data_IF_550075541792
#
_entry.id   IF_550075541792
#
_cell.length_a   1.000
_cell.length_b   1.000
_cell.length_c   1.000
_cell.angle_alpha   90.00
_cell.angle_beta   90.00
_cell.angle_gamma   90.00
#
_symmetry.space_group_name_H-M   'P 1'
#
loop_
_entity.id
_entity.type
_entity.pdbx_description
1 polymer ?
#
# COMPACT_ATOMS: atom_id res chain seq x y z
N UNK A 1 7.99 8.70 -9.43
CA UNK A 1 8.41 9.20 -8.35
C UNK A 1 10.30 8.71 -7.85
N UNK A 2 10.36 9.20 -7.23
CA UNK A 2 11.57 8.90 -6.01
C UNK A 2 11.58 7.74 -5.08
N UNK A 3 11.59 6.29 -5.59
CA UNK A 3 11.89 5.70 -4.37
C UNK A 3 12.95 5.68 -2.70
N UNK A 4 12.23 5.78 -1.77
CA UNK A 4 13.06 5.92 -0.86
C UNK A 4 12.22 5.36 0.85
N UNK A 5 13.36 4.77 1.39
CA UNK A 5 13.12 4.03 2.70
C UNK A 5 12.47 2.05 2.38
N UNK A 6 11.68 1.98 2.37
CA UNK A 6 11.53 0.72 2.40
C UNK A 6 10.80 0.35 0.92
N UNK A 7 10.31 1.50 0.36
CA UNK A 7 10.44 1.46 -1.69
C UNK A 7 11.70 1.07 -2.16
N UNK A 8 12.65 1.72 -1.71
CA UNK A 8 13.95 1.15 -2.14
C UNK A 8 14.25 -0.11 -1.85
N UNK A 9 13.87 -1.00 -0.76
CA UNK A 9 14.23 -2.24 -0.68
C UNK A 9 13.47 -3.04 -1.49
N UNK A 10 12.04 -2.63 -2.27
CA UNK A 10 11.17 -3.52 -2.67
C UNK A 10 11.38 -3.09 -4.34
N UNK A 11 12.01 -2.08 -4.84
CA UNK A 11 12.49 -1.98 -5.38
C UNK A 11 14.16 -2.81 -6.34
N UNK A 12 14.75 -3.07 -5.24
CA UNK A 12 16.00 -3.70 -5.43
C UNK A 12 15.42 -5.25 -5.61
N UNK A 13 14.01 -5.78 -5.00
CA UNK A 13 13.97 -6.45 -4.81
C UNK A 13 12.70 -7.27 -5.99
N UNK A 14 11.97 -6.21 -6.35
CA UNK A 14 10.73 -6.46 -7.55
C UNK A 14 11.15 -5.46 -8.84
N UNK A 15 12.40 -5.33 -9.46
CA UNK A 15 12.49 -4.37 -10.66
C UNK A 15 11.03 -4.32 -11.24
N UNK A 16 10.82 -5.51 -11.89
CA UNK A 16 9.67 -5.49 -12.94
C UNK A 16 8.94 -4.59 -12.35
N UNK A 17 8.20 -4.80 -11.56
CA UNK A 17 6.86 -4.64 -10.38
C UNK A 17 7.42 -2.82 -10.72
N UNK A 18 8.53 -2.45 -10.05
CA UNK A 18 9.20 -1.18 -9.76
C UNK A 18 9.11 -0.07 -11.26
N UNK A 19 9.35 -1.17 -12.45
CA UNK A 19 9.12 -0.30 -13.60
C UNK A 19 7.21 -0.18 -14.45
N UNK A 20 6.47 -0.94 -13.92
CA UNK A 20 5.63 -0.36 -14.13
C UNK A 20 4.82 0.34 -13.32
N UNK A 21 5.05 0.25 -11.91
CA UNK A 21 4.79 2.12 -11.57
C UNK A 21 5.53 2.76 -11.90
N UNK A 22 6.64 2.91 -12.29
CA UNK A 22 7.50 3.80 -13.17
C UNK A 22 6.18 4.17 -14.13
N UNK A 23 5.95 2.92 -14.92
CA UNK A 23 5.07 3.84 -16.25
C UNK A 23 3.75 3.89 -15.74
N UNK A 24 3.23 3.94 -14.94
CA UNK A 24 1.58 4.20 -14.24
C UNK A 24 2.11 5.42 -13.92
N UNK A 25 2.69 6.45 -13.00
CA UNK A 25 3.20 7.02 -12.83
C UNK A 25 3.45 8.09 -14.08
N UNK A 26 3.99 7.69 -14.69
CA UNK A 26 4.31 8.65 -16.02
C UNK A 26 3.43 8.89 -16.42
N UNK A 27 2.62 7.60 -16.81
CA UNK A 27 0.83 7.69 -17.92
C UNK A 27 -0.06 8.84 -17.24
N UNK A 28 0.02 8.89 -16.04
CA UNK A 28 -0.90 9.72 -15.20
C UNK A 28 -1.91 9.09 -14.63
N UNK A 29 -2.17 7.37 -14.76
CA UNK A 29 -2.88 6.57 -14.03
C UNK A 29 -3.26 5.94 -13.18
N UNK A 30 -1.93 6.26 -12.13
CA UNK A 30 -1.75 5.79 -10.86
C UNK A 30 -2.09 6.96 -10.12
N UNK A 31 -2.94 7.16 -9.81
CA UNK A 31 -4.00 8.60 -8.91
C UNK A 31 -3.75 8.30 -7.37
N UNK A 32 -3.76 9.51 -7.04
CA UNK A 32 -3.84 9.82 -5.23
C UNK A 32 -5.11 8.67 -4.59
N UNK A 33 -4.75 7.68 -3.61
CA UNK A 33 -5.93 6.68 -3.38
C UNK A 33 -6.01 5.64 -4.15
N UNK A 34 -5.58 5.72 -5.19
CA UNK A 34 -5.57 4.52 -5.91
C UNK A 34 -4.62 3.35 -5.41
N UNK A 35 -4.72 2.13 -6.09
CA UNK A 35 -4.17 1.27 -5.74
C UNK A 35 -3.48 0.33 -6.80
N UNK A 36 -2.23 0.03 -7.28
CA UNK A 36 -1.27 -0.81 -8.57
C UNK A 36 -1.28 -2.04 -7.76
N UNK A 37 -2.04 -3.24 -8.29
CA UNK A 37 -1.74 -4.59 -7.57
C UNK A 37 -0.80 -5.24 -8.54
N UNK A 38 0.37 -5.85 -8.61
CA UNK A 38 1.38 -6.62 -9.36
C UNK A 38 1.62 -7.97 -8.29
N UNK A 39 1.21 -9.20 -9.56
CA UNK A 39 1.31 -9.91 -9.05
C UNK A 39 3.11 -10.26 -9.51
N UNK A 40 3.85 -10.98 -8.14
CA UNK A 40 5.02 -11.95 -8.90
C UNK A 40 4.74 -13.58 -9.95
N UNK A 41 4.47 -13.77 -10.98
CA UNK A 41 3.99 -15.06 -11.49
C UNK A 41 5.21 -16.06 -10.62
N UNK A 42 6.50 -15.56 -10.59
CA UNK A 42 7.11 -16.66 -10.29
C UNK A 42 7.04 -17.17 -8.34
N UNK A 43 6.32 -16.26 -7.81
CA UNK A 43 6.39 -16.87 -6.29
C UNK A 43 4.65 -16.51 -5.90
N UNK A 44 3.93 -16.09 -6.97
CA UNK A 44 2.37 -16.50 -6.69
C UNK A 44 2.15 -15.27 -5.59
N UNK A 45 2.97 -14.04 -5.35
CA UNK A 45 2.35 -13.21 -4.11
C UNK A 45 2.08 -12.18 -4.54
N UNK A 46 1.36 -11.36 -4.63
CA UNK A 46 0.91 -9.50 -4.42
C UNK A 46 1.05 -8.66 -4.13
N UNK A 47 1.58 -8.18 -4.94
CA UNK A 47 2.54 -6.53 -4.39
C UNK A 47 1.86 -5.30 -4.63
N UNK A 48 1.64 -4.71 -3.41
CA UNK A 48 0.08 -3.20 -3.72
C UNK A 48 1.09 -2.02 -3.60
N UNK A 49 1.08 -1.75 -4.64
CA UNK A 49 1.55 0.16 -4.12
C UNK A 49 0.21 0.87 -4.45
N UNK A 50 0.64 1.62 -3.14
CA UNK A 50 -0.56 2.22 -2.18
C UNK A 50 -0.61 3.76 -2.58
N UNK A 51 -1.03 4.35 -3.54
CA UNK A 51 -1.12 5.91 -3.66
C UNK A 51 -1.60 7.13 -3.26
N UNK A 52 -0.53 6.74 -1.25
CA UNK A 52 -0.84 7.23 -0.63
C UNK A 52 -0.75 8.62 -0.37
N UNK A 53 0.10 9.57 -1.36
CA UNK A 53 0.74 10.85 -1.08
C UNK A 53 0.86 11.79 -2.76
N UNK A 54 1.34 12.79 -3.20
CA UNK A 54 0.93 13.14 -4.28
C UNK A 54 2.60 13.15 -4.81
N UNK A 55 3.31 14.36 -3.52
CA UNK A 55 4.70 14.60 -4.05
C UNK A 55 5.50 13.68 -2.90
N UNK A 56 6.63 13.92 -3.38
CA UNK A 56 7.82 12.94 -1.86
C UNK A 56 7.98 14.17 -1.13
N UNK A 57 8.34 13.45 0.13
CA UNK A 57 8.18 14.21 1.66
C UNK A 57 7.02 14.18 2.56
N UNK A 58 6.71 14.87 3.10
CA UNK A 58 5.91 14.97 3.97
C UNK A 58 4.58 15.31 3.75
N UNK A 59 3.74 14.57 2.74
CA UNK A 59 2.49 14.65 1.67
C UNK A 59 1.62 13.51 1.82
N UNK A 60 2.12 12.29 2.58
CA UNK A 60 0.90 11.43 3.00
C UNK A 60 -0.32 12.37 3.65
N UNK A 61 -1.63 11.59 3.09
CA UNK A 61 -3.28 11.93 3.23
C UNK A 61 -3.66 10.43 3.85
N UNK A 62 -4.67 11.04 4.65
CA UNK A 62 -5.27 9.73 5.49
C UNK A 62 -6.43 9.07 4.63
N UNK A 63 -7.54 10.45 3.99
CA UNK A 63 -8.22 9.68 2.95
C UNK A 63 -7.33 8.69 1.44
N UNK A 64 -6.21 8.84 1.60
CA UNK A 64 -5.33 8.86 0.27
C UNK A 64 -5.26 7.11 0.70
N UNK A 65 -4.60 6.79 1.79
CA UNK A 65 -4.32 5.84 2.96
C UNK A 65 -5.67 4.97 2.54
N UNK A 66 -6.92 5.70 3.09
CA UNK A 66 -7.94 4.85 3.59
C UNK A 66 -8.42 4.42 2.30
N UNK A 67 -8.58 5.16 0.98
CA UNK A 67 -8.94 4.63 -0.33
C UNK A 67 -8.40 3.73 -1.02
N UNK A 68 -6.86 3.58 -0.92
CA UNK A 68 -5.84 2.98 -1.35
C UNK A 68 -5.86 1.37 -0.60
N UNK A 69 -6.00 1.41 0.93
CA UNK A 69 -6.02 0.51 1.18
C UNK A 69 -7.13 -0.61 0.71
N UNK A 70 -8.32 0.38 1.15
CA UNK A 70 -9.90 -0.61 0.78
C UNK A 70 -9.28 -1.15 -0.43
N UNK A 71 -9.26 -0.33 -1.53
CA UNK A 71 -9.24 -0.75 -3.07
C UNK A 71 -7.99 -1.94 -2.94
N UNK A 72 -6.78 -1.68 -2.38
CA UNK A 72 -6.08 -3.27 -2.20
C UNK A 72 -7.04 -4.66 -1.73
N UNK A 73 -7.79 -4.04 -0.48
CA UNK A 73 -8.62 -5.50 -0.20
C UNK A 73 -9.45 -5.79 -1.02
N UNK A 74 -10.06 -5.00 -1.44
CA UNK A 74 -11.04 -5.10 -2.32
C UNK A 74 -10.36 -5.90 -3.86
N UNK A 75 -9.36 -5.93 -3.79
CA UNK A 75 -8.62 -6.86 -5.18
C UNK A 75 -7.89 -7.83 -4.37
N UNK A 76 -7.49 -7.91 -3.56
CA UNK A 76 -7.08 -9.24 -2.38
C UNK A 76 -8.62 -9.97 -2.74
N UNK A 77 -9.61 -9.50 -2.27
CA UNK A 77 -10.74 -10.65 -1.75
C UNK A 77 -10.90 -11.54 -3.40
N UNK A 78 -11.07 -10.31 -4.03
CA UNK A 78 -11.46 -10.72 -6.23
C UNK A 78 -10.28 -11.97 -5.83
N UNK A 79 -8.89 -11.74 -5.97
CA UNK A 79 -7.73 -12.57 -6.07
C UNK A 79 -7.79 -13.68 -5.46
N UNK A 80 -8.37 -14.07 -4.45
CA UNK A 80 -8.38 -15.53 -3.55
C UNK A 80 -7.39 -14.94 -2.53
N UNK A 81 -6.77 -13.48 -2.06
CA UNK A 81 -5.75 -13.20 -0.86
C UNK A 81 -6.18 -13.04 0.41
N UNK A 82 -5.73 -14.28 0.82
CA UNK A 82 -6.11 -14.01 2.33
C UNK A 82 -5.74 -13.17 3.57
N UNK A 83 -4.29 -12.09 3.10
CA UNK A 83 -3.72 -11.69 4.19
C UNK A 83 -2.48 -10.72 3.36
N UNK A 84 -2.61 -9.71 4.08
CA UNK A 84 -1.93 -8.18 3.17
C UNK A 84 -0.78 -7.97 4.11
N UNK A 85 -0.03 -7.85 3.91
CA UNK A 85 1.64 -7.50 5.16
C UNK A 85 1.45 -5.88 5.04
N UNK A 86 1.32 -4.98 5.80
CA UNK A 86 1.19 -4.08 5.45
C UNK A 86 2.06 -2.92 6.69
N UNK A 87 3.44 -2.17 6.03
CA UNK A 87 3.99 -1.86 7.19
C UNK A 87 3.60 -0.61 7.20
N UNK A 88 4.21 0.02 8.31
CA UNK A 88 3.92 1.52 9.13
C UNK A 88 3.73 2.38 7.65
N UNK A 89 3.08 2.73 7.09
CA UNK A 89 2.97 3.46 5.94
C UNK A 89 2.65 5.00 6.43
N UNK A 90 2.78 5.94 5.39
CA UNK A 90 2.25 6.93 5.79
C UNK A 90 2.46 7.85 6.42
N UNK A 91 3.45 7.38 7.79
CA UNK A 91 4.22 8.06 8.68
C UNK A 91 5.58 8.40 8.58
N UNK A 92 6.45 8.71 9.15
CA UNK A 92 7.48 9.08 9.11
C UNK A 92 8.00 9.82 7.36
N UNK A 93 8.92 9.76 6.46
CA UNK A 93 8.59 10.39 5.35
C UNK A 93 7.43 10.89 5.06
N UNK A 94 6.66 10.34 5.24
CA UNK A 94 4.86 11.06 4.57
C UNK A 94 4.16 11.70 5.66
N UNK A 95 5.06 11.98 6.85
CA UNK A 95 4.44 13.29 7.96
C UNK A 95 3.49 13.11 8.55
N UNK A 96 2.73 11.81 8.43
CA UNK A 96 1.51 11.70 9.48
C UNK A 96 1.66 11.07 10.66
N UNK A 97 1.08 11.27 11.63
CA UNK A 97 1.26 10.45 13.18
C UNK A 97 0.51 9.38 12.89
N UNK A 98 1.38 8.16 13.44
CA UNK A 98 1.39 7.22 13.76
C UNK A 98 0.00 6.29 13.96
N UNK A 99 -0.70 7.11 15.01
CA UNK A 99 -2.08 7.12 15.82
C UNK A 99 -3.01 7.33 14.95
N UNK A 100 -2.71 8.32 14.05
CA UNK A 100 -3.82 8.67 13.46
C UNK A 100 -4.19 7.77 12.40
N UNK A 101 -2.99 7.58 11.68
CA UNK A 101 -3.04 6.31 10.59
C UNK A 101 -3.30 4.90 10.88
N UNK A 102 -3.10 4.67 12.12
CA UNK A 102 -3.73 3.31 12.79
C UNK A 102 -5.04 3.28 12.97
N UNK A 103 -5.46 4.47 13.84
CA UNK A 103 -7.22 4.65 14.02
C UNK A 103 -7.69 4.30 12.32
N UNK A 104 -7.32 4.92 11.36
CA UNK A 104 -7.56 4.74 10.15
C UNK A 104 -8.06 3.04 9.40
N UNK A 105 -6.49 2.60 9.48
CA UNK A 105 -6.32 0.71 9.18
C UNK A 105 -7.28 0.23 10.15
N UNK A 106 -7.38 0.58 11.29
CA UNK A 106 -8.23 -0.32 12.51
C UNK A 106 -9.80 -0.04 12.37
N UNK A 107 -10.13 0.97 11.39
CA UNK A 107 -11.72 1.59 11.01
C UNK A 107 -12.24 0.76 9.56
N UNK A 108 -11.45 0.62 9.12
CA UNK A 108 -11.12 0.11 7.68
C UNK A 108 -11.19 -1.61 7.94
N UNK A 109 -10.34 -1.93 8.95
CA UNK A 109 -10.53 -3.07 9.34
C UNK A 109 -11.96 -4.05 9.79
N UNK A 110 -12.63 -3.07 11.11
CA UNK A 110 -13.79 -3.39 11.59
C UNK A 110 -14.48 -3.25 10.47
N UNK A 111 -14.81 -2.69 10.15
CA UNK A 111 -15.96 -2.47 8.41
C UNK A 111 -15.74 -3.53 7.65
N UNK A 112 -14.68 -4.03 7.44
CA UNK A 112 -14.24 -5.64 6.58
C UNK A 112 -14.88 -6.68 7.82
N UNK A 113 -14.96 -6.50 9.03
CA UNK A 113 -14.56 -7.66 9.42
C UNK A 113 -16.69 -8.10 9.93
N UNK A 114 -17.69 -6.64 9.63
CA UNK A 114 -18.63 -6.93 9.24
C UNK A 114 -19.12 -7.59 7.71
N UNK A 115 -18.20 -7.69 7.28
CA UNK A 115 -17.74 -8.38 5.53
C UNK A 115 -17.11 -9.47 5.53
N UNK A 116 -17.04 -10.24 6.43
CA UNK A 116 -15.85 -11.52 6.35
C UNK A 116 -14.59 -11.30 5.65
N UNK A 117 -13.71 -10.52 6.30
CA UNK A 117 -12.35 -10.08 5.48
C UNK A 117 -11.22 -11.36 6.33
N UNK A 118 -11.07 -12.50 5.68
CA UNK A 118 -9.68 -12.80 5.26
C UNK A 118 -8.48 -12.30 5.75
N UNK A 119 -8.81 -11.26 5.00
CA UNK A 119 -7.41 -10.32 4.98
C UNK A 119 -6.76 -9.61 5.95
N UNK A 120 -5.91 -10.15 6.98
CA UNK A 120 -4.76 -9.81 8.25
C UNK A 120 -4.03 -8.74 7.65
N UNK A 121 -3.81 -7.95 8.00
CA UNK A 121 -3.85 -6.32 7.86
C UNK A 121 -1.87 -6.64 8.48
N UNK A 122 -0.73 -7.10 8.09
CA UNK A 122 -0.02 -7.62 9.83
C UNK A 122 1.02 -5.63 9.27
N UNK A 123 1.87 -5.33 10.49
CA UNK A 123 2.51 -4.38 10.00
C UNK A 123 3.70 -5.07 10.92
N UNK A 124 4.32 -4.55 9.67
CA UNK A 124 6.10 -4.87 9.73
C UNK A 124 6.93 -3.67 9.93
N UNK A 125 7.54 -3.59 11.38
CA UNK A 125 8.25 -2.83 11.48
C UNK A 125 9.88 -3.38 10.52
N UNK A 126 10.59 -2.65 9.86
CA UNK A 126 11.50 -3.56 9.43
C UNK A 126 12.84 -2.97 10.61
N UNK A 127 13.60 -3.59 11.11
CA UNK A 127 14.77 -3.51 11.82
C UNK A 127 15.61 -2.58 11.30
N UNK A 128 16.24 -1.50 12.39
CA UNK A 128 16.57 -0.17 11.46
C UNK A 128 17.82 -0.59 11.20
#
# INVERSE_FOLDING_TARGET
GVMGGLAAKVDDRWPSMAAEYRAACRSGTFILGGVLPWLDEETGVWIYNLATQQHPGPDARLDAIASSVRAAIDHARASGVRTIYLPRIGSGIGGLEWTDVRATLETLDRKAADVEIDVELVVVSLPG
#
